data_IF_478886541028
#
_entry.id   IF_478886541028
#
_cell.length_a   1.000
_cell.length_b   1.000
_cell.length_c   1.000
_cell.angle_alpha   90.00
_cell.angle_beta   90.00
_cell.angle_gamma   90.00
#
_symmetry.space_group_name_H-M   'P 1'
#
loop_
_entity.id
_entity.type
_entity.pdbx_description
1 polymer ?
#
# COMPACT_ATOMS: atom_id res chain seq x y z
N UNK A 1 18.16 16.42 -15.26
CA UNK A 1 16.89 16.04 -14.36
C UNK A 1 17.62 16.09 -12.87
N UNK A 2 16.40 16.42 -11.78
CA UNK A 2 16.20 16.49 -10.30
C UNK A 2 15.98 15.07 -10.06
N UNK A 3 16.38 14.37 -9.00
CA UNK A 3 16.27 13.35 -8.27
C UNK A 3 14.89 13.82 -6.96
N UNK A 4 13.63 13.25 -7.35
CA UNK A 4 13.23 13.21 -5.84
C UNK A 4 13.16 12.03 -5.09
N UNK A 5 13.37 12.55 -3.83
CA UNK A 5 13.29 11.51 -2.84
C UNK A 5 11.50 11.62 -1.78
N UNK A 6 11.25 9.94 -1.63
CA UNK A 6 9.71 10.30 -1.03
C UNK A 6 10.09 9.83 0.00
N UNK A 7 9.59 10.05 1.21
CA UNK A 7 9.74 9.95 2.75
C UNK A 7 8.63 9.09 2.96
N UNK A 8 8.88 7.59 3.44
CA UNK A 8 8.04 6.43 3.95
C UNK A 8 7.18 6.68 5.56
N UNK A 9 5.76 7.19 5.50
CA UNK A 9 5.05 7.27 6.61
C UNK A 9 4.91 6.09 7.34
N UNK A 10 4.77 5.85 8.62
CA UNK A 10 4.30 4.39 9.42
C UNK A 10 2.90 4.81 9.33
N UNK A 11 2.40 5.58 9.41
CA UNK A 11 0.91 5.81 9.43
C UNK A 11 0.65 7.68 9.08
N UNK A 12 -0.66 7.62 8.90
CA UNK A 12 -1.29 8.99 9.07
C UNK A 12 -2.08 9.36 10.49
N UNK A 13 -1.51 9.03 11.34
CA UNK A 13 -2.20 9.51 12.99
C UNK A 13 -1.41 10.93 12.86
N UNK A 14 -2.38 11.85 13.53
CA UNK A 14 -1.98 13.06 14.23
C UNK A 14 -0.51 12.75 15.29
N UNK A 15 0.38 13.29 15.11
CA UNK A 15 1.51 13.42 15.93
C UNK A 15 2.55 14.29 15.61
N UNK A 16 4.14 13.75 15.83
CA UNK A 16 5.14 14.79 15.66
C UNK A 16 5.96 14.25 13.70
N UNK A 17 5.46 12.83 13.62
CA UNK A 17 6.47 12.21 12.64
C UNK A 17 5.64 13.26 11.40
N UNK A 18 3.50 13.17 11.54
CA UNK A 18 3.14 13.42 10.28
C UNK A 18 3.39 15.41 10.37
N UNK A 19 3.22 16.35 11.35
CA UNK A 19 3.71 17.03 11.55
C UNK A 19 5.05 17.71 10.63
N UNK A 20 6.26 16.59 10.59
CA UNK A 20 7.27 16.89 10.58
C UNK A 20 7.46 16.97 8.97
N UNK A 21 6.90 15.98 8.43
CA UNK A 21 6.57 15.78 7.03
C UNK A 21 5.79 16.93 6.59
N UNK A 22 4.64 17.84 7.12
CA UNK A 22 4.24 18.48 6.45
C UNK A 22 5.38 19.97 6.69
N UNK A 23 6.05 19.69 7.94
CA UNK A 23 6.95 21.14 7.37
C UNK A 23 7.99 20.62 6.87
N UNK A 24 8.49 19.37 6.34
CA UNK A 24 9.29 19.36 4.92
C UNK A 24 9.16 19.60 3.94
N UNK A 25 7.17 19.56 3.33
CA UNK A 25 6.76 19.82 2.36
C UNK A 25 7.91 18.91 1.31
N UNK A 26 8.28 17.66 1.40
CA UNK A 26 8.46 16.63 0.74
C UNK A 26 7.11 15.48 0.33
N UNK A 27 7.48 15.22 -0.81
CA UNK A 27 6.30 14.11 -1.61
C UNK A 27 6.63 12.84 -0.33
N UNK A 28 5.52 12.28 -0.08
CA UNK A 28 5.43 11.01 0.71
C UNK A 28 4.80 9.58 0.14
N UNK A 29 5.03 8.58 0.69
CA UNK A 29 4.63 7.57 0.78
C UNK A 29 4.07 6.58 1.91
N UNK A 30 3.04 6.18 2.08
CA UNK A 30 1.97 5.42 3.16
C UNK A 30 1.76 3.86 2.18
N UNK A 31 2.24 2.83 3.54
CA UNK A 31 1.29 1.74 3.13
C UNK A 31 0.02 1.47 3.43
N UNK A 32 -0.58 0.75 2.35
CA UNK A 32 -1.91 0.21 2.69
C UNK A 32 -2.42 -0.49 3.88
N UNK A 33 -1.18 -1.06 4.43
CA UNK A 33 -1.47 -1.35 5.56
C UNK A 33 -1.38 -0.68 6.85
N UNK A 34 -1.18 0.57 6.90
CA UNK A 34 -0.84 1.67 7.73
C UNK A 34 -2.64 2.41 7.78
N UNK A 35 -3.10 1.59 6.87
CA UNK A 35 -4.88 2.39 7.30
C UNK A 35 -5.81 0.86 7.13
N UNK A 36 -4.98 0.08 7.24
CA UNK A 36 -6.02 -1.37 7.99
C UNK A 36 -6.81 -1.20 9.03
N UNK A 37 -7.96 -1.90 9.38
CA UNK A 37 -8.43 -2.01 10.61
C UNK A 37 -8.43 -3.68 11.23
N UNK A 38 -7.78 -3.25 12.34
CA UNK A 38 -7.66 -4.55 12.73
C UNK A 38 -8.26 -5.44 13.72
N UNK A 39 -9.24 -6.61 14.02
CA UNK A 39 -9.51 -6.89 14.97
C UNK A 39 -9.20 -8.15 15.53
N UNK A 40 -8.51 -8.30 17.00
CA UNK A 40 -8.06 -9.38 17.52
C UNK A 40 -9.12 -10.21 18.28
N UNK A 41 -10.34 -10.48 18.43
CA UNK A 41 -10.60 -11.42 19.21
C UNK A 41 -10.53 -12.95 19.42
N UNK A 42 -10.50 -13.54 17.93
CA UNK A 42 -9.66 -15.04 18.51
C UNK A 42 -8.19 -15.15 18.50
N UNK A 43 -7.39 -15.18 18.83
CA UNK A 43 -5.98 -14.44 19.02
C UNK A 43 -5.12 -14.69 17.30
N UNK A 44 -5.98 -14.55 16.35
CA UNK A 44 -5.10 -14.27 15.12
C UNK A 44 -5.99 -12.66 14.69
N UNK A 45 -4.71 -11.64 13.89
CA UNK A 45 -5.99 -10.52 13.54
C UNK A 45 -6.15 -10.86 12.08
N UNK A 46 -7.88 -10.56 12.10
CA UNK A 46 -8.53 -10.19 11.06
C UNK A 46 -8.99 -9.08 10.71
N UNK A 47 -8.58 -8.99 9.08
CA UNK A 47 -8.77 -7.52 8.63
C UNK A 47 -10.09 -7.29 8.73
N UNK A 48 -10.56 -5.91 8.83
CA UNK A 48 -11.91 -5.58 8.71
C UNK A 48 -12.09 -4.31 7.94
N UNK A 49 -11.34 -4.01 6.98
CA UNK A 49 -11.53 -2.55 5.61
C UNK A 49 -10.38 -2.06 5.93
N UNK A 50 -10.59 -0.46 5.48
CA UNK A 50 -9.60 0.13 5.69
C UNK A 50 -10.48 1.41 6.53
N UNK A 51 -9.62 2.22 7.12
CA UNK A 51 -9.39 3.27 7.81
C UNK A 51 -9.41 4.69 6.85
N UNK A 52 -9.93 4.71 5.86
CA UNK A 52 -10.42 5.98 4.76
C UNK A 52 -10.33 7.57 6.11
N UNK A 53 -10.86 7.54 7.29
CA UNK A 53 -10.83 8.80 7.89
C UNK A 53 -9.52 9.69 8.09
N UNK A 54 -8.46 8.44 8.66
CA UNK A 54 -7.09 8.77 8.25
C UNK A 54 -6.54 9.50 7.21
N UNK A 55 -7.48 9.30 6.28
CA UNK A 55 -6.56 10.41 4.73
C UNK A 55 -6.99 11.81 4.67
N UNK A 56 -7.77 12.12 5.92
CA UNK A 56 -8.33 13.45 6.36
C UNK A 56 -7.06 14.33 6.81
N UNK A 57 -6.32 13.89 7.18
CA UNK A 57 -5.43 13.89 8.09
C UNK A 57 -3.80 14.04 6.99
N UNK A 58 -3.98 13.71 6.09
CA UNK A 58 -3.09 13.75 5.04
C UNK A 58 -3.29 15.49 4.27
N UNK A 59 -4.38 16.32 4.89
CA UNK A 59 -4.00 17.57 4.90
C UNK A 59 -2.90 18.69 5.18
N UNK A 60 -2.35 19.37 4.29
CA UNK A 60 -1.12 20.23 4.72
C UNK A 60 0.34 19.21 4.24
N UNK A 61 0.41 17.79 3.52
CA UNK A 61 1.17 17.20 2.84
C UNK A 61 1.34 17.61 1.28
N UNK A 62 2.94 17.64 1.04
CA UNK A 62 2.60 18.03 -0.54
C UNK A 62 2.30 17.20 -1.75
N UNK A 63 2.66 15.83 -1.52
CA UNK A 63 1.85 14.63 -2.83
C UNK A 63 2.16 13.32 -1.46
N UNK A 64 1.07 12.77 -1.86
CA UNK A 64 0.92 11.23 -1.28
C UNK A 64 0.62 10.07 -2.26
N UNK A 65 1.97 8.90 -2.22
CA UNK A 65 1.51 7.71 -2.91
C UNK A 65 0.97 7.00 -1.87
N UNK A 66 0.90 5.87 -2.57
CA UNK A 66 0.62 4.82 -1.71
C UNK A 66 1.20 2.99 -2.36
N UNK A 67 1.28 2.39 -1.56
CA UNK A 67 2.46 1.15 -1.43
C UNK A 67 1.55 0.43 -0.73
N UNK A 68 1.81 -1.15 -1.67
CA UNK A 68 0.93 -1.98 -2.13
C UNK A 68 0.47 -2.78 -0.40
N UNK A 69 1.57 -2.39 0.18
CA UNK A 69 1.91 -3.56 1.55
C UNK A 69 2.66 -4.64 1.17
N UNK A 70 2.76 -5.57 -0.18
CA UNK A 70 3.38 -6.54 -0.08
C UNK A 70 4.24 -7.35 0.60
N UNK A 71 5.11 -6.57 1.13
CA UNK A 71 6.38 -7.22 2.00
C UNK A 71 5.61 -7.22 3.13
N UNK A 72 4.94 -6.05 3.76
CA UNK A 72 4.28 -6.38 5.09
C UNK A 72 3.41 -7.07 5.57
N UNK A 73 2.43 -7.48 4.26
CA UNK A 73 1.59 -8.32 4.44
C UNK A 73 2.04 -10.17 4.63
N UNK A 74 2.97 -10.52 3.24
CA UNK A 74 3.98 -11.45 3.13
C UNK A 74 4.17 -11.99 4.29
N UNK A 75 5.38 -11.01 5.21
CA UNK A 75 6.14 -11.45 6.03
C UNK A 75 5.63 -11.33 7.42
N UNK A 76 4.07 -11.13 7.44
CA UNK A 76 3.06 -10.70 8.97
C UNK A 76 1.86 -11.68 9.07
N UNK A 77 1.89 -11.63 7.50
CA UNK A 77 0.00 -12.52 7.49
C UNK A 77 0.20 -13.67 6.58
N UNK A 78 1.52 -13.85 5.69
CA UNK A 78 1.52 -14.81 4.48
C UNK A 78 1.03 -14.80 3.27
N UNK A 79 -0.01 -14.08 3.08
CA UNK A 79 -0.88 -13.08 2.30
C UNK A 79 -1.21 -11.77 2.51
N UNK A 80 -1.91 -11.15 1.06
CA UNK A 80 -2.73 -9.83 1.46
C UNK A 80 -3.70 -10.48 1.87
N UNK A 81 -4.61 -10.02 3.23
CA UNK A 81 -5.53 -10.15 4.31
C UNK A 81 -6.63 -9.09 3.49
N UNK A 82 -6.92 -8.84 2.50
CA UNK A 82 -7.72 -8.21 1.58
C UNK A 82 -7.85 -8.13 0.35
N UNK A 83 -9.06 -8.22 -0.35
CA UNK A 83 -8.83 -8.61 -1.77
C UNK A 83 -8.38 -7.52 -2.83
N UNK A 84 -8.14 -8.22 -4.12
CA UNK A 84 -8.16 -6.85 -4.97
C UNK A 84 -8.94 -5.74 -5.05
N UNK A 85 -9.91 -6.03 -5.00
CA UNK A 85 -11.40 -5.14 -5.12
C UNK A 85 -11.00 -4.15 -3.87
N UNK A 86 -11.09 -4.53 -3.19
CA UNK A 86 -11.00 -3.67 -1.41
C UNK A 86 -9.30 -2.61 -1.86
N UNK A 87 -8.68 -3.02 -2.62
CA UNK A 87 -7.71 -2.42 -2.52
C UNK A 87 -7.71 -1.35 -3.76
N UNK A 88 -8.04 -1.89 -4.53
CA UNK A 88 -8.97 -0.14 -5.82
C UNK A 88 -9.65 0.37 -5.50
N UNK A 89 -10.51 -0.23 -4.28
CA UNK A 89 -11.39 1.29 -3.86
C UNK A 89 -10.52 1.67 -2.96
N UNK A 90 -9.56 1.50 -2.15
CA UNK A 90 -8.86 2.47 -1.19
C UNK A 90 -7.96 3.09 -2.25
N UNK A 91 -7.20 2.51 -3.25
CA UNK A 91 -6.45 3.29 -4.30
C UNK A 91 -7.56 4.45 -4.85
N UNK A 92 -8.69 4.05 -4.96
CA UNK A 92 -9.94 5.07 -5.40
C UNK A 92 -10.10 6.59 -4.82
N UNK A 93 -10.12 6.03 -3.46
CA UNK A 93 -10.83 6.81 -2.05
C UNK A 93 -10.18 8.07 -1.97
N UNK A 94 -8.94 8.11 -2.47
CA UNK A 94 -8.23 9.89 -2.28
C UNK A 94 -7.22 9.95 -3.55
N UNK A 95 -6.78 11.43 -4.08
CA UNK A 95 -6.06 11.72 -5.19
C UNK A 95 -4.64 11.08 -4.98
N UNK A 96 -3.98 10.14 -4.64
CA UNK A 96 -2.89 10.00 -4.91
C UNK A 96 -2.48 10.01 -5.80
N UNK A 97 -1.13 10.38 -5.17
CA UNK A 97 -0.10 10.75 -6.90
C UNK A 97 0.82 9.61 -7.60
N UNK A 98 0.33 8.25 -6.92
CA UNK A 98 0.29 6.95 -7.51
C UNK A 98 0.26 5.96 -6.65
N UNK A 99 0.19 4.73 -7.15
CA UNK A 99 -0.19 3.65 -6.04
C UNK A 99 0.40 2.42 -7.04
N UNK A 100 1.47 1.57 -5.89
CA UNK A 100 1.91 0.41 -6.37
C UNK A 100 0.53 -0.61 -6.31
N UNK A 101 1.16 -1.39 -7.86
CA UNK A 101 0.28 -2.92 -7.90
C UNK A 101 0.64 -3.33 -6.80
N UNK A 102 -0.70 -4.27 -6.44
CA UNK A 102 -0.17 -5.60 -5.67
C UNK A 102 0.59 -6.63 -6.31
N UNK A 103 1.48 -6.80 -5.42
CA UNK A 103 3.03 -7.19 -5.45
C UNK A 103 3.44 -8.43 -4.52
N UNK A 104 3.59 -9.69 -5.24
CA UNK A 104 4.73 -11.36 -4.39
C UNK A 104 6.17 -10.66 -4.25
N UNK A 105 6.76 -10.69 -2.81
CA UNK A 105 7.57 -10.06 -2.90
C UNK A 105 8.58 -11.39 -3.36
N UNK A 106 9.95 -11.26 -3.86
CA UNK A 106 11.03 -12.15 -3.90
C UNK A 106 11.95 -12.20 -3.10
N UNK A 107 11.82 -11.31 -2.20
CA UNK A 107 12.98 -11.16 -1.22
C UNK A 107 13.01 -12.16 -0.81
N UNK A 108 14.43 -13.08 -0.31
CA UNK A 108 14.70 -14.19 0.42
C UNK A 108 14.30 -14.06 1.94
N UNK A 109 13.78 -13.42 3.03
CA UNK A 109 13.26 -13.61 3.73
C UNK A 109 11.62 -13.76 3.16
N UNK A 110 11.32 -13.80 2.24
CA UNK A 110 9.59 -14.08 1.94
C UNK A 110 9.57 -15.14 1.28
N UNK A 111 10.53 -15.36 0.39
CA UNK A 111 10.91 -16.19 -0.79
C UNK A 111 12.35 -17.27 -1.15
N UNK A 112 12.55 -17.82 -0.24
CA UNK A 112 13.81 -18.46 0.60
C UNK A 112 14.55 -19.62 -0.84
N UNK A 113 12.72 -19.79 -1.86
CA UNK A 113 13.33 -20.67 -2.52
C UNK A 113 13.34 -20.09 -3.85
N UNK A 114 14.68 -19.97 -4.66
CA UNK A 114 15.49 -19.18 -5.89
C UNK A 114 14.36 -20.34 -7.25
N UNK A 115 14.32 -21.43 -7.14
CA UNK A 115 14.05 -22.22 -8.13
C UNK A 115 11.98 -21.83 -8.18
N UNK A 116 11.43 -21.84 -7.12
CA UNK A 116 10.00 -21.46 -6.92
C UNK A 116 9.92 -20.31 -7.78
N UNK A 117 10.57 -19.01 -7.10
CA UNK A 117 10.69 -17.64 -7.88
C UNK A 117 11.14 -17.37 -9.55
N UNK A 118 11.90 -18.39 -9.70
CA UNK A 118 12.28 -18.17 -10.97
C UNK A 118 11.15 -19.03 -12.40
N UNK A 119 11.12 -20.05 -11.50
CA UNK A 119 9.38 -20.78 -12.33
C UNK A 119 8.12 -20.04 -12.24
N UNK A 120 7.93 -18.99 -11.14
CA UNK A 120 7.31 -18.06 -10.85
C UNK A 120 6.20 -18.86 -9.85
N UNK A 121 5.89 -17.87 -8.90
CA UNK A 121 5.04 -17.96 -7.90
C UNK A 121 3.16 -18.84 -8.16
N UNK A 122 2.77 -20.29 -8.18
CA UNK A 122 1.63 -20.93 -7.97
C UNK A 122 0.60 -20.51 -7.16
N UNK A 123 -0.23 -19.72 -7.32
CA UNK A 123 -1.17 -19.39 -5.99
C UNK A 123 -1.70 -20.39 -6.11
N UNK A 124 -2.42 -21.18 -4.57
CA UNK A 124 -2.72 -22.49 -4.33
C UNK A 124 -4.79 -22.10 -5.35
N UNK A 125 -4.59 -22.74 -6.26
CA UNK A 125 -6.17 -22.84 -6.76
C UNK A 125 -7.33 -21.47 -6.72
N UNK A 126 -7.28 -20.55 -7.14
CA UNK A 126 -8.30 -19.59 -6.98
C UNK A 126 -8.12 -18.40 -7.45
N UNK A 127 -6.96 -17.30 -7.25
CA UNK A 127 -7.31 -16.03 -7.90
C UNK A 127 -6.04 -15.68 -8.81
N UNK A 128 -6.22 -15.50 -10.06
CA UNK A 128 -4.93 -15.10 -11.07
C UNK A 128 -4.57 -13.47 -10.72
N UNK A 129 -3.43 -13.77 -9.65
CA UNK A 129 -2.32 -12.86 -9.85
C UNK A 129 -1.32 -12.71 -10.41
N UNK A 130 -1.29 -12.31 -11.64
CA UNK A 130 -0.62 -11.75 -12.83
C UNK A 130 1.11 -11.31 -11.48
N UNK A 131 2.28 -12.10 -11.39
CA UNK A 131 3.31 -11.90 -10.91
C UNK A 131 4.32 -10.66 -11.42
N UNK A 132 3.93 -9.78 -11.55
CA UNK A 132 4.72 -8.20 -12.42
C UNK A 132 4.04 -6.92 -11.58
N UNK A 133 5.64 -6.62 -10.85
CA UNK A 133 5.86 -5.34 -10.54
C UNK A 133 6.04 -4.79 -11.36
N UNK A 134 4.12 -3.63 -12.03
CA UNK A 134 4.13 -2.62 -12.80
C UNK A 134 3.79 -1.65 -12.09
N UNK A 135 4.32 -0.61 -12.13
CA UNK A 135 4.33 0.58 -11.79
C UNK A 135 2.93 1.03 -12.55
N UNK A 136 1.98 0.67 -12.07
CA UNK A 136 0.79 1.08 -12.46
C UNK A 136 0.91 2.48 -12.62
N UNK A 137 1.22 3.53 -13.11
CA UNK A 137 1.27 4.85 -13.63
C UNK A 137 -0.42 5.23 -13.76
N UNK A 138 -1.17 5.29 -12.99
CA UNK A 138 -2.99 5.51 -13.18
C UNK A 138 -3.03 6.92 -13.71
N UNK A 139 -2.69 7.90 -14.46
CA UNK A 139 -3.42 9.03 -14.83
C UNK A 139 -5.02 8.97 -14.87
N UNK A 140 -5.55 9.01 -13.62
CA UNK A 140 -7.07 9.44 -13.81
C UNK A 140 -7.03 10.60 -13.66
N UNK A 141 -7.99 11.19 -15.21
CA UNK A 141 -8.30 12.58 -15.51
C UNK A 141 -9.47 12.69 -14.34
N UNK A 142 -8.73 13.73 -13.36
CA UNK A 142 -9.76 14.55 -12.58
C UNK A 142 -10.97 15.30 -13.27
N UNK A 143 -12.29 13.85 -13.13
CA UNK A 143 -13.49 14.84 -12.91
C UNK A 143 -13.65 15.75 -12.36
N UNK A 144 -13.82 17.70 -12.92
CA UNK A 144 -14.27 18.52 -12.40
C UNK A 144 -15.56 18.41 -12.24
N UNK A 145 -16.18 18.55 -11.49
CA UNK A 145 -17.65 17.85 -11.03
C UNK A 145 -17.61 19.59 -10.71
N UNK A 146 -18.65 20.37 -11.56
CA UNK A 146 -19.08 21.61 -11.47
C UNK A 146 -20.24 21.60 -10.13
#
# INVERSE_FOLDING_TARGET
MAIEIMVGLPHLREGPILNCARVMQVPTLISANALSRWHRSKGWPEWQGWRLDLLKNAGGLSRIALDSAGFVALSRYSAYPWATEDYLDLAASYPFRWFASMDYCVEPEIAPDREEVATGFREPSGSTAIAGAALMTAALPIASCR
#
